data_IF_345257784524
#
_entry.id   IF_345257784524
#
_cell.length_a   1.000
_cell.length_b   1.000
_cell.length_c   1.000
_cell.angle_alpha   90.00
_cell.angle_beta   90.00
_cell.angle_gamma   90.00
#
_symmetry.space_group_name_H-M   'P 1'
#
loop_
_entity.id
_entity.type
_entity.pdbx_description
1 polymer ?
#
# COMPACT_ATOMS: atom_id res chain seq x y z
N UNK A 1 0.15 9.29 -6.27
CA UNK A 1 0.61 10.73 -5.36
C UNK A 1 0.89 10.44 -4.05
N UNK A 2 -0.24 10.59 -3.07
CA UNK A 2 0.02 10.72 -2.06
C UNK A 2 0.52 9.49 -0.89
N UNK A 3 -0.45 8.72 -1.09
CA UNK A 3 -0.25 7.05 -0.74
C UNK A 3 1.27 6.74 -0.75
N UNK A 4 1.98 7.10 -2.29
CA UNK A 4 2.74 6.72 -2.80
C UNK A 4 4.12 7.62 -2.18
N UNK A 5 4.15 8.97 -1.93
CA UNK A 5 4.63 10.09 -0.86
C UNK A 5 5.28 9.71 0.54
N UNK A 6 4.03 8.53 0.78
CA UNK A 6 3.99 8.01 2.16
C UNK A 6 5.05 6.47 2.57
N UNK A 7 4.56 5.85 1.55
CA UNK A 7 5.77 4.93 0.84
C UNK A 7 6.91 4.95 0.97
N UNK A 8 7.16 5.87 -0.07
CA UNK A 8 8.60 6.52 -0.62
C UNK A 8 9.62 7.04 0.82
N UNK A 9 9.01 7.57 1.42
CA UNK A 9 9.36 8.57 2.92
C UNK A 9 9.32 7.43 3.85
N UNK A 10 8.65 5.62 4.19
CA UNK A 10 8.18 5.50 5.38
C UNK A 10 9.34 5.27 5.77
N UNK A 11 10.87 5.16 5.94
CA UNK A 11 12.11 4.54 7.03
C UNK A 11 12.71 6.05 7.21
N UNK A 12 11.74 6.94 7.15
CA UNK A 12 11.93 8.74 7.04
C UNK A 12 11.24 9.01 8.02
N UNK A 13 9.53 8.49 8.07
CA UNK A 13 8.78 8.57 9.50
C UNK A 13 9.04 7.94 10.58
N UNK A 14 9.26 8.79 11.45
CA UNK A 14 9.00 8.50 12.87
C UNK A 14 7.91 8.15 13.25
N UNK A 15 7.50 6.79 14.15
CA UNK A 15 6.66 5.84 14.42
C UNK A 15 5.79 6.22 15.52
N UNK A 16 6.10 7.94 15.84
CA UNK A 16 5.25 8.12 16.94
C UNK A 16 4.23 9.31 15.74
N UNK A 17 4.25 9.06 14.57
CA UNK A 17 3.33 9.61 13.49
C UNK A 17 2.18 8.19 13.03
N UNK A 18 0.94 8.80 13.58
CA UNK A 18 -0.06 8.04 13.50
C UNK A 18 -0.88 8.35 12.38
N UNK A 19 -0.99 9.53 11.59
CA UNK A 19 -1.67 10.33 10.38
C UNK A 19 -0.49 11.15 9.89
N UNK A 20 -0.38 11.52 8.36
CA UNK A 20 -0.19 12.20 7.47
C UNK A 20 -1.49 13.26 6.91
N UNK A 21 -1.17 15.10 7.62
CA UNK A 21 -2.57 15.73 7.01
C UNK A 21 -2.24 16.17 6.35
N UNK A 22 -2.88 16.35 5.11
CA UNK A 22 -2.83 17.45 3.47
C UNK A 22 -4.09 18.28 3.80
N UNK A 23 -3.84 19.44 3.94
CA UNK A 23 -4.80 20.60 3.51
C UNK A 23 -4.96 21.18 1.90
N UNK A 24 -5.35 21.31 1.43
CA UNK A 24 -6.66 21.25 0.13
C UNK A 24 -7.43 22.38 0.20
N UNK A 25 -7.52 23.56 -0.79
CA UNK A 25 -8.22 23.86 -1.55
C UNK A 25 -8.64 24.17 -2.63
N UNK A 26 -9.78 23.37 -3.37
CA UNK A 26 -10.50 22.69 -4.31
C UNK A 26 -9.37 21.35 -5.04
N UNK A 27 -8.66 21.64 -5.85
CA UNK A 27 -7.60 21.06 -6.38
C UNK A 27 -5.80 21.43 -6.03
N UNK A 28 -5.79 21.95 -5.22
CA UNK A 28 -4.32 22.72 -4.76
C UNK A 28 -4.17 22.07 -3.28
N UNK A 29 -2.87 21.55 -3.20
CA UNK A 29 -2.28 21.36 -2.17
C UNK A 29 -1.45 22.25 -1.23
N UNK A 30 -2.70 22.85 -0.25
CA UNK A 30 -1.95 23.92 0.41
C UNK A 30 -0.65 23.95 1.76
N UNK A 31 -0.76 22.87 2.39
CA UNK A 31 -0.16 22.51 3.40
C UNK A 31 -0.27 21.46 3.50
N UNK A 32 1.15 20.70 4.33
CA UNK A 32 1.15 19.06 5.09
C UNK A 32 1.69 19.35 6.57
N UNK A 33 0.42 18.46 7.43
CA UNK A 33 1.09 18.39 8.56
C UNK A 33 1.04 17.12 9.18
N UNK A 34 1.92 16.13 9.99
CA UNK A 34 2.04 14.82 10.67
C UNK A 34 1.81 14.76 11.92
N UNK A 35 0.74 14.52 12.39
CA UNK A 35 0.38 14.05 13.84
C UNK A 35 1.23 13.21 14.68
N UNK A 36 1.70 13.64 15.63
CA UNK A 36 2.10 12.70 16.93
C UNK A 36 1.04 12.95 17.84
N UNK A 37 0.35 13.70 18.69
CA UNK A 37 -0.07 13.44 19.54
C UNK A 37 -1.41 13.06 19.20
N UNK A 38 -2.53 12.53 20.17
CA UNK A 38 -3.24 11.47 19.59
C UNK A 38 -4.12 12.27 19.26
N UNK A 39 -4.56 12.93 19.93
CA UNK A 39 -5.63 14.23 19.50
C UNK A 39 -5.31 15.36 18.59
N UNK A 40 -6.13 15.77 17.39
CA UNK A 40 -5.53 16.45 16.77
C UNK A 40 -6.59 17.66 16.23
N UNK A 41 -6.23 18.89 16.66
CA UNK A 41 -7.75 19.80 16.12
C UNK A 41 -7.63 20.78 14.95
N UNK A 42 -8.40 20.39 14.12
CA UNK A 42 -8.35 21.09 12.54
C UNK A 42 -10.00 22.43 12.79
N UNK A 43 -9.54 23.59 12.39
CA UNK A 43 -10.33 24.84 13.08
C UNK A 43 -9.89 26.04 11.93
N UNK A 44 -10.58 27.11 11.69
CA UNK A 44 -10.44 28.25 11.33
C UNK A 44 -9.73 29.43 11.57
N UNK A 45 -8.69 29.14 12.32
CA UNK A 45 -7.47 30.16 13.31
C UNK A 45 -6.37 30.00 12.27
N UNK A 46 -5.69 30.99 12.16
CA UNK A 46 -4.16 31.49 11.46
C UNK A 46 -3.46 31.07 12.02
N UNK A 47 -3.60 30.24 13.38
CA UNK A 47 -1.85 29.52 13.92
C UNK A 47 -1.17 28.50 12.86
N UNK A 48 -1.58 28.53 11.70
CA UNK A 48 -1.13 27.15 11.21
C UNK A 48 -0.84 26.02 11.60
N UNK A 49 -0.08 25.42 11.52
CA UNK A 49 0.10 24.14 12.76
C UNK A 49 1.51 24.32 13.73
N UNK A 50 0.68 23.94 14.91
CA UNK A 50 1.71 23.75 15.89
C UNK A 50 1.89 22.50 16.99
N UNK A 51 1.45 21.50 15.61
CA UNK A 51 1.59 19.87 16.50
C UNK A 51 0.52 19.46 17.12
N UNK A 52 -0.38 19.77 17.52
CA UNK A 52 -1.52 19.38 17.74
C UNK A 52 -2.94 20.43 17.52
N UNK A 53 -2.87 21.50 16.55
CA UNK A 53 -3.83 21.84 16.31
C UNK A 53 -3.36 22.19 14.57
N UNK A 54 -4.39 22.61 13.43
CA UNK A 54 -4.00 23.09 12.07
C UNK A 54 -4.97 24.05 12.03
N UNK A 55 -4.34 25.55 12.00
CA UNK A 55 -5.45 26.53 11.91
C UNK A 55 -5.61 26.77 10.33
N UNK A 56 -6.73 26.59 9.66
CA UNK A 56 -7.16 26.05 8.27
C UNK A 56 -6.74 27.37 7.51
N UNK A 57 -6.81 28.29 8.18
CA UNK A 57 -6.61 30.02 7.55
C UNK A 57 -5.34 30.36 7.95
N UNK A 58 -4.19 30.16 8.36
CA UNK A 58 -2.85 29.98 8.60
C UNK A 58 -1.97 29.94 7.11
N UNK A 59 -2.52 29.46 6.41
CA UNK A 59 -2.02 28.57 5.60
C UNK A 59 -2.12 29.89 3.97
N UNK A 60 -1.17 30.23 2.95
CA UNK A 60 -1.54 31.01 1.97
C UNK A 60 -2.12 30.33 0.80
N UNK A 61 -2.63 30.86 -0.14
CA UNK A 61 -2.70 30.22 -1.77
C UNK A 61 -2.90 31.05 -2.63
N UNK A 62 -1.57 31.29 -3.46
CA UNK A 62 -1.78 32.36 -4.76
C UNK A 62 -3.08 32.12 -5.66
N UNK A 63 -3.52 31.27 -5.13
CA UNK A 63 -4.33 31.45 -6.38
C UNK A 63 -6.07 30.43 -5.78
N UNK A 64 -6.25 31.18 -4.59
CA UNK A 64 -7.36 31.29 -3.71
C UNK A 64 -8.40 32.24 -4.74
N UNK A 65 -9.97 31.26 -4.85
CA UNK A 65 -11.27 31.83 -5.83
C UNK A 65 -11.61 32.48 -3.94
N UNK A 66 -12.36 33.44 -4.40
CA UNK A 66 -13.50 34.11 -3.27
C UNK A 66 -14.03 33.35 -2.56
N UNK A 67 -14.93 32.98 -3.45
CA UNK A 67 -15.69 32.02 -2.37
C UNK A 67 -15.50 30.52 -1.84
N UNK A 68 -13.86 30.28 -2.31
CA UNK A 68 -12.76 29.89 -1.15
C UNK A 68 -12.96 30.46 0.20
N UNK A 69 -12.35 31.54 0.23
CA UNK A 69 -12.03 33.01 0.77
C UNK A 69 -13.51 33.16 1.74
N UNK A 70 -14.30 33.37 1.31
CA UNK A 70 -15.58 33.65 1.71
C UNK A 70 -15.96 32.01 3.24
N UNK A 71 -15.60 30.99 2.43
CA UNK A 71 -16.07 29.46 3.31
C UNK A 71 -15.16 29.40 4.52
N UNK A 72 -13.75 29.75 4.17
CA UNK A 72 -13.05 29.57 5.12
C UNK A 72 -13.10 30.20 6.69
N UNK A 73 -13.45 31.58 6.51
CA UNK A 73 -14.40 32.55 7.29
C UNK A 73 -15.49 31.82 8.14
N UNK A 74 -15.92 30.71 8.06
CA UNK A 74 -16.95 30.28 8.45
C UNK A 74 -16.86 28.82 9.21
N UNK A 75 -15.15 28.49 8.73
CA UNK A 75 -14.74 27.21 9.49
C UNK A 75 -15.03 27.21 11.12
N UNK A 76 -15.05 28.17 12.23
CA UNK A 76 -15.01 28.30 13.32
C UNK A 76 -13.90 27.39 13.77
N UNK A 77 -14.56 26.86 14.95
CA UNK A 77 -13.86 25.48 16.01
C UNK A 77 -13.40 24.15 15.17
N UNK A 78 -14.05 24.58 13.74
CA UNK A 78 -14.08 22.94 13.18
C UNK A 78 -14.39 22.13 14.18
N UNK A 79 -13.20 20.80 13.69
CA UNK A 79 -13.55 19.05 14.35
C UNK A 79 -12.49 19.76 15.34
N UNK A 80 -12.74 18.31 16.21
CA UNK A 80 -11.20 17.78 17.09
C UNK A 80 -11.47 15.67 16.64
N UNK A 81 -10.27 15.81 16.26
CA UNK A 81 -9.87 14.50 15.85
C UNK A 81 -9.26 13.21 17.25
N UNK A 82 -9.44 12.52 16.66
CA UNK A 82 -8.59 11.51 17.71
C UNK A 82 -8.47 10.58 17.27
N UNK A 83 -7.10 9.55 17.84
CA UNK A 83 -6.89 8.05 17.48
C UNK A 83 -6.80 7.07 19.20
N UNK A 84 -7.79 6.17 18.58
CA UNK A 84 -7.56 4.83 19.90
C UNK A 84 -6.43 3.90 19.59
N UNK A 85 -6.33 3.24 20.62
CA UNK A 85 -5.55 2.40 20.87
C UNK A 85 -5.73 1.22 20.04
N UNK A 86 -6.73 1.36 19.24
CA UNK A 86 -7.24 0.36 18.50
C UNK A 86 -7.44 0.72 16.85
N UNK A 87 -6.54 2.09 17.06
CA UNK A 87 -5.90 2.57 15.57
C UNK A 87 -7.47 2.79 14.88
N UNK A 88 -8.70 3.11 15.67
CA UNK A 88 -10.23 4.06 14.94
C UNK A 88 -9.30 5.10 14.77
N UNK A 89 -9.72 6.45 13.99
CA UNK A 89 -10.00 7.82 14.03
C UNK A 89 -11.69 8.10 14.28
N UNK A 90 -11.55 8.93 15.55
CA UNK A 90 -12.73 9.17 15.86
C UNK A 90 -12.59 10.86 15.40
N UNK A 91 -13.69 11.37 15.15
CA UNK A 91 -13.81 12.84 14.81
C UNK A 91 -15.17 13.27 15.53
N UNK A 92 -15.43 13.96 15.87
CA UNK A 92 -16.36 15.07 16.58
C UNK A 92 -16.44 16.72 16.05
N UNK A 93 -17.18 16.99 15.13
CA UNK A 93 -17.94 18.52 14.62
C UNK A 93 -17.86 18.83 16.65
N UNK A 94 -17.06 20.12 16.73
CA UNK A 94 -17.34 21.30 17.02
C UNK A 94 -17.63 23.22 16.30
N UNK A 95 -17.42 22.83 15.57
CA UNK A 95 -17.71 23.93 14.52
C UNK A 95 -19.80 24.17 14.46
N UNK A 96 -20.17 25.30 14.49
CA UNK A 96 -21.73 25.67 14.38
C UNK A 96 -22.19 25.43 12.68
N UNK A 97 -21.04 25.79 12.01
CA UNK A 97 -21.18 25.18 10.18
C UNK A 97 -20.75 23.75 10.03
N UNK A 98 -21.29 23.15 9.16
CA UNK A 98 -21.06 21.85 8.74
C UNK A 98 -19.92 21.24 8.42
N UNK A 99 -19.77 20.12 8.22
CA UNK A 99 -18.32 19.29 8.14
C UNK A 99 -19.11 17.89 7.70
N UNK A 100 -18.86 17.49 6.19
CA UNK A 100 -19.23 16.44 6.12
C UNK A 100 -17.47 15.61 5.49
N UNK A 101 -18.17 14.30 5.68
CA UNK A 101 -17.33 13.15 5.25
C UNK A 101 -17.15 12.11 4.13
N UNK A 102 -16.17 12.64 3.11
CA UNK A 102 -16.22 12.08 1.62
C UNK A 102 -15.71 10.37 1.64
N UNK A 103 -16.32 9.55 1.14
CA UNK A 103 -15.66 8.53 1.06
C UNK A 103 -14.85 8.61 -0.35
N UNK A 104 -13.40 7.92 0.28
CA UNK A 104 -11.65 7.83 -0.56
C UNK A 104 -12.05 6.29 -1.41
N UNK A 105 -12.76 5.50 -1.45
CA UNK A 105 -12.96 4.22 -1.26
C UNK A 105 -13.71 4.22 -2.75
N UNK A 106 -13.22 3.11 -4.03
CA UNK A 106 -13.94 3.44 -5.43
C UNK A 106 -15.06 2.71 -5.30
N UNK A 107 -15.42 1.66 -4.70
CA UNK A 107 -16.68 0.90 -4.72
C UNK A 107 -17.55 1.08 -3.22
N UNK A 108 -18.70 0.56 -2.91
CA UNK A 108 -19.15 0.62 -1.61
C UNK A 108 -18.15 0.08 -0.43
N UNK A 109 -17.09 -0.61 -0.74
CA UNK A 109 -16.18 -0.96 0.40
C UNK A 109 -15.36 0.30 0.60
N UNK A 110 -15.84 0.66 2.04
CA UNK A 110 -15.35 1.79 2.53
C UNK A 110 -14.85 1.29 4.41
N UNK A 111 -13.78 2.19 5.05
CA UNK A 111 -13.48 1.89 6.15
C UNK A 111 -14.06 3.01 7.10
N UNK A 112 -15.26 3.66 6.50
CA UNK A 112 -16.11 4.71 7.59
C UNK A 112 -17.12 4.17 8.61
N UNK A 113 -16.61 4.63 9.80
CA UNK A 113 -18.26 4.16 10.87
C UNK A 113 -19.49 4.35 10.27
N UNK A 114 -20.02 3.23 10.51
CA UNK A 114 -21.34 3.12 10.32
C UNK A 114 -22.40 4.22 10.91
N UNK A 115 -22.08 5.40 11.39
CA UNK A 115 -23.01 6.09 12.22
C UNK A 115 -22.81 7.30 11.25
N UNK A 116 -21.75 7.41 10.58
CA UNK A 116 -21.53 8.40 9.38
C UNK A 116 -22.61 8.63 8.18
N UNK A 117 -22.79 6.94 7.81
CA UNK A 117 -23.34 6.53 6.72
C UNK A 117 -24.62 6.33 6.82
N UNK A 118 -24.96 6.87 8.19
CA UNK A 118 -26.51 6.83 8.16
C UNK A 118 -27.11 8.23 8.62
N UNK A 119 -26.20 9.20 8.23
CA UNK A 119 -26.51 10.95 8.31
C UNK A 119 -26.56 11.47 6.86
N UNK A 120 -27.94 11.90 6.18
CA UNK A 120 -27.85 12.46 5.12
C UNK A 120 -26.75 13.58 4.88
N UNK A 121 -25.78 13.23 3.49
CA UNK A 121 -24.53 13.66 3.09
C UNK A 121 -23.29 13.50 3.66
N UNK A 122 -23.39 12.17 4.68
CA UNK A 122 -22.60 12.50 5.62
C UNK A 122 -22.12 13.78 6.34
N UNK A 123 -23.10 14.80 6.41
CA UNK A 123 -22.95 15.65 7.60
C UNK A 123 -22.28 15.12 8.70
N UNK A 124 -21.59 15.83 10.02
CA UNK A 124 -21.18 15.46 11.03
C UNK A 124 -22.20 15.85 11.71
N UNK A 125 -22.96 15.57 12.91
CA UNK A 125 -23.99 15.59 13.81
C UNK A 125 -23.01 16.76 14.96
N UNK A 126 -23.32 17.95 15.55
CA UNK A 126 -22.58 19.03 16.35
C UNK A 126 -22.34 18.13 17.87
N UNK A 127 -21.44 18.55 18.42
CA UNK A 127 -20.91 18.07 19.48
C UNK A 127 -20.74 16.16 19.30
N UNK A 128 -21.58 15.07 18.93
CA UNK A 128 -21.76 14.03 18.47
C UNK A 128 -20.05 13.47 18.25
N UNK A 129 -19.29 12.40 18.70
CA UNK A 129 -17.96 11.97 18.50
C UNK A 129 -18.44 10.78 17.45
N UNK A 130 -17.78 10.61 16.38
CA UNK A 130 -18.52 9.15 15.34
C UNK A 130 -16.84 8.52 14.79
N UNK A 131 -16.97 7.55 14.56
CA UNK A 131 -16.11 7.05 13.76
C UNK A 131 -15.39 7.36 12.60
N UNK A 132 -14.53 8.12 12.19
CA UNK A 132 -14.13 8.71 11.12
C UNK A 132 -13.62 7.25 10.06
N UNK A 133 -12.65 6.54 10.90
CA UNK A 133 -12.29 5.67 10.51
C UNK A 133 -12.76 4.14 11.45
N UNK A 134 -12.84 2.97 11.24
CA UNK A 134 -13.51 1.61 12.23
C UNK A 134 -12.50 0.93 11.80
N UNK A 135 -11.19 0.54 12.68
CA UNK A 135 -10.16 -0.45 12.26
C UNK A 135 -10.56 -1.69 12.11
N UNK A 136 -11.56 -1.72 12.62
CA UNK A 136 -12.31 -3.64 12.57
C UNK A 136 -12.86 -3.51 11.06
N UNK A 137 -13.89 -2.54 10.71
CA UNK A 137 -14.44 -2.93 9.31
C UNK A 137 -13.57 -3.14 8.61
N UNK A 138 -12.42 -2.10 8.28
CA UNK A 138 -10.77 -2.01 7.45
C UNK A 138 -10.34 -3.46 7.70
N UNK A 139 -9.82 -4.29 9.07
CA UNK A 139 -9.41 -5.01 8.96
C UNK A 139 -10.52 -6.48 8.32
N UNK A 140 -12.04 -6.19 8.27
CA UNK A 140 -12.66 -7.06 7.54
C UNK A 140 -12.78 -6.69 6.29
N UNK A 141 -12.11 -5.82 5.75
CA UNK A 141 -12.18 -5.25 4.24
C UNK A 141 -10.63 -6.16 3.51
N UNK A 142 -9.67 -6.23 4.18
CA UNK A 142 -8.35 -6.74 4.31
C UNK A 142 -8.51 -7.96 3.67
N UNK A 143 -9.26 -8.66 5.10
CA UNK A 143 -9.80 -10.47 4.94
C UNK A 143 -10.38 -11.08 4.31
N UNK A 144 -11.17 -9.96 3.58
CA UNK A 144 -12.36 -10.09 2.52
C UNK A 144 -11.26 -10.30 0.68
N UNK A 145 -10.79 -8.99 0.56
CA UNK A 145 -9.38 -9.01 -0.57
C UNK A 145 -8.56 -10.06 -0.54
N UNK A 146 -8.03 -10.52 0.70
CA UNK A 146 -7.33 -11.67 0.92
C UNK A 146 -7.43 -12.71 0.13
N UNK A 147 -8.76 -13.25 0.15
CA UNK A 147 -10.03 -14.10 -0.47
C UNK A 147 -9.87 -14.52 -1.37
N UNK A 148 -10.25 -12.98 -2.33
CA UNK A 148 -10.65 -12.52 -3.20
C UNK A 148 -9.57 -14.00 -4.46
N UNK A 149 -9.79 -14.20 -5.94
CA UNK A 149 -9.37 -14.96 -6.79
C UNK A 149 -7.80 -13.68 -7.13
N UNK A 150 -8.48 -12.51 -7.38
CA UNK A 150 -7.64 -11.66 -7.56
C UNK A 150 -7.32 -10.43 -6.42
N UNK A 151 -6.49 -10.33 -5.58
CA UNK A 151 -6.64 -9.58 -4.52
C UNK A 151 -5.74 -7.91 -4.61
N UNK A 152 -6.36 -6.65 -4.91
CA UNK A 152 -5.73 -5.89 -5.33
C UNK A 152 -5.53 -4.75 -3.83
N UNK A 153 -4.51 -4.32 -4.04
CA UNK A 153 -3.94 -3.61 -2.90
C UNK A 153 -4.27 -2.43 -3.17
N UNK A 154 -4.73 -1.73 -4.21
CA UNK A 154 -5.03 -0.31 -4.17
C UNK A 154 -5.67 -0.53 -3.93
N UNK A 155 -6.65 -1.32 -3.86
CA UNK A 155 -8.59 -1.08 -3.35
C UNK A 155 -8.44 -0.64 -1.53
N UNK A 156 -7.70 -1.37 -1.21
CA UNK A 156 -7.57 -1.31 0.49
C UNK A 156 -6.61 0.19 0.75
N UNK A 157 -5.49 0.49 0.09
CA UNK A 157 -4.69 1.85 0.11
C UNK A 157 -5.62 3.28 0.25
N UNK A 158 -6.61 3.04 -0.92
CA UNK A 158 -7.66 4.15 -1.11
C UNK A 158 -8.48 4.04 0.30
N UNK A 159 -8.87 2.87 1.15
CA UNK A 159 -9.48 3.05 2.03
C UNK A 159 -8.45 3.58 3.22
N UNK A 160 -7.47 3.49 3.60
CA UNK A 160 -6.26 4.27 4.68
C UNK A 160 -6.15 5.85 4.13
N UNK A 161 -7.11 6.87 3.32
CA UNK A 161 -7.93 7.73 3.31
C UNK A 161 -8.99 7.82 4.08
N UNK A 162 -8.71 9.25 4.35
CA UNK A 162 -10.24 9.87 5.06
C UNK A 162 -10.42 11.33 4.56
N UNK A 163 -11.58 11.75 4.02
CA UNK A 163 -11.51 13.54 3.57
C UNK A 163 -12.91 14.09 4.23
N UNK A 164 -12.10 15.23 4.51
CA UNK A 164 -13.14 16.19 5.65
C UNK A 164 -13.38 17.28 4.71
N UNK A 165 -14.62 17.74 4.32
CA UNK A 165 -14.82 19.02 3.63
C UNK A 165 -15.26 19.86 4.47
N UNK A 166 -15.42 21.11 5.01
CA UNK A 166 -15.44 21.92 5.80
C UNK A 166 -16.17 23.00 5.03
N UNK A 167 -17.73 23.67 5.86
CA UNK A 167 -18.59 24.32 5.40
C UNK A 167 -19.56 24.02 4.37
N UNK A 168 -19.16 23.99 3.27
CA UNK A 168 -20.06 23.40 2.22
C UNK A 168 -19.43 21.91 1.41
N UNK A 169 -20.54 20.99 1.10
CA UNK A 169 -20.10 19.86 0.21
C UNK A 169 -20.65 20.36 -1.17
N UNK A 170 -19.68 20.15 -1.90
CA UNK A 170 -19.73 19.79 -3.70
C UNK A 170 -20.01 18.12 -3.81
N UNK A 171 -20.09 18.31 -4.69
CA UNK A 171 -20.73 16.95 -5.37
C UNK A 171 -18.95 16.11 -5.67
N UNK A 172 -18.20 16.42 -6.25
CA UNK A 172 -17.16 16.44 -6.57
C UNK A 172 -16.16 16.68 -5.47
N UNK A 173 -15.04 15.61 -4.98
CA UNK A 173 -14.24 16.20 -3.71
C UNK A 173 -12.89 17.54 -4.34
N UNK A 174 -12.01 17.86 -5.41
CA UNK A 174 -11.48 18.37 -6.07
C UNK A 174 -12.33 19.82 -5.88
N UNK A 175 -13.15 19.75 -6.28
CA UNK A 175 -13.88 20.83 -6.14
C UNK A 175 -15.02 21.64 -4.57
N UNK A 176 -14.15 21.13 -3.38
CA UNK A 176 -14.57 21.30 -2.38
C UNK A 176 -14.01 22.92 -2.10
N UNK A 177 -14.14 23.68 -1.36
CA UNK A 177 -13.59 24.75 -1.04
C UNK A 177 -12.50 24.64 -0.24
N UNK A 178 -12.49 24.04 0.81
CA UNK A 178 -11.55 24.05 1.75
C UNK A 178 -12.06 22.71 2.84
N UNK A 179 -10.86 21.61 2.43
CA UNK A 179 -10.78 20.26 3.12
C UNK A 179 -9.59 19.89 3.41
N UNK A 180 -9.89 18.73 3.82
CA UNK A 180 -8.35 18.27 4.59
C UNK A 180 -8.29 16.57 4.51
N UNK A 181 -7.11 16.17 3.76
CA UNK A 181 -7.14 14.57 3.54
C UNK A 181 -6.39 13.81 4.82
N UNK A 182 -6.63 12.89 5.24
CA UNK A 182 -5.76 11.82 6.34
C UNK A 182 -5.55 11.07 5.69
N UNK A 183 -4.51 10.46 6.08
CA UNK A 183 -3.41 8.88 6.21
C UNK A 183 -3.53 8.71 7.27
N UNK A 184 -3.72 7.52 7.40
CA UNK A 184 -4.04 6.93 8.47
C UNK A 184 -2.37 5.59 8.28
N UNK A 185 -1.40 6.35 9.02
CA UNK A 185 -0.34 5.38 8.58
C UNK A 185 -0.37 4.40 9.54
N UNK A 186 -1.00 3.82 10.48
CA UNK A 186 -0.97 2.83 10.76
C UNK A 186 -2.03 1.78 10.09
N UNK A 187 -3.24 2.10 9.26
CA UNK A 187 -3.49 1.73 8.39
C UNK A 187 -3.01 1.31 7.30
N UNK A 188 -1.84 1.86 6.79
CA UNK A 188 -0.69 1.60 6.04
C UNK A 188 0.17 0.59 6.21
N UNK A 189 0.56 0.54 7.39
CA UNK A 189 1.57 -0.68 7.99
C UNK A 189 0.76 -1.61 8.08
N UNK A 190 -0.21 -1.97 8.58
CA UNK A 190 -0.81 -3.11 8.80
C UNK A 190 -1.51 -3.83 7.06
N UNK A 191 -1.20 -2.58 6.27
CA UNK A 191 -1.39 -3.37 4.71
C UNK A 191 -0.13 -3.52 4.16
N UNK A 192 0.81 -2.79 4.19
CA UNK A 192 1.99 -3.25 4.06
C UNK A 192 3.04 -4.67 4.97
N UNK A 193 2.31 -4.78 6.10
CA UNK A 193 2.52 -6.18 7.12
C UNK A 193 1.86 -7.57 6.19
N UNK A 194 0.36 -7.78 5.36
CA UNK A 194 -0.59 -8.66 4.96
C UNK A 194 -0.18 -8.64 3.11
N UNK A 195 -0.13 -7.45 2.62
CA UNK A 195 0.40 -7.54 1.44
C UNK A 195 1.95 -6.12 1.38
N UNK A 196 3.13 -7.60 1.20
CA UNK A 196 3.88 -6.92 0.85
C UNK A 196 3.86 -6.14 -0.71
N UNK A 197 4.39 -5.05 -1.51
CA UNK A 197 4.61 -4.52 -2.27
C UNK A 197 4.91 -5.91 -3.58
N UNK A 198 4.66 -5.96 -4.64
CA UNK A 198 4.74 -6.84 -5.66
C UNK A 198 6.37 -6.83 -5.98
N UNK A 199 7.59 -7.93 -5.29
CA UNK A 199 8.41 -7.45 -5.59
C UNK A 199 8.92 -8.21 -7.13
N UNK A 200 9.68 -6.61 -8.00
CA UNK A 200 9.90 -7.53 -9.31
C UNK A 200 10.31 -8.27 -9.77
N UNK A 201 11.33 -8.73 -8.80
CA UNK A 201 12.10 -10.29 -9.46
C UNK A 201 11.82 -11.27 -8.71
N UNK A 202 10.49 -11.37 -8.35
CA UNK A 202 9.61 -12.77 -7.75
C UNK A 202 8.66 -13.13 -8.94
N UNK A 203 9.46 -13.15 -10.18
CA UNK A 203 8.59 -13.82 -11.12
C UNK A 203 7.82 -15.40 -10.96
N UNK A 204 7.17 -15.62 -10.11
CA UNK A 204 5.78 -16.73 -10.12
C UNK A 204 6.10 -17.87 -9.62
N UNK A 205 7.36 -18.78 -9.33
CA UNK A 205 7.86 -19.41 -9.00
C UNK A 205 7.02 -20.37 -7.55
N UNK A 206 6.02 -19.51 -7.55
CA UNK A 206 4.75 -19.54 -6.37
C UNK A 206 3.74 -19.72 -7.43
N UNK A 207 3.52 -20.12 -8.14
CA UNK A 207 1.93 -20.27 -9.22
C UNK A 207 0.64 -19.80 -7.77
N UNK A 208 0.39 -19.06 -7.46
CA UNK A 208 -0.87 -18.75 -6.64
C UNK A 208 -1.69 -19.03 -7.05
N UNK A 209 -1.80 -20.52 -7.54
CA UNK A 209 -3.27 -21.26 -7.39
C UNK A 209 -4.80 -20.47 -7.30
N UNK A 210 -5.56 -20.41 -7.99
CA UNK A 210 -6.46 -19.39 -7.69
C UNK A 210 -7.43 -20.12 -7.42
N UNK A 211 -8.52 -19.51 -6.29
CA UNK A 211 -8.91 -20.22 -4.85
C UNK A 211 -10.06 -21.17 -5.17
N UNK A 212 -10.06 -21.56 -6.17
CA UNK A 212 -11.37 -22.55 -6.77
C UNK A 212 -11.73 -23.51 -5.84
N UNK A 213 -10.87 -24.01 -5.32
CA UNK A 213 -10.70 -25.19 -4.71
C UNK A 213 -11.18 -25.28 -3.13
N UNK A 214 -11.60 -23.94 -2.73
CA UNK A 214 -12.15 -23.28 -1.47
C UNK A 214 -13.76 -23.61 -0.88
N UNK A 215 -14.62 -24.80 -2.16
CA UNK A 215 -16.03 -25.08 -2.14
C UNK A 215 -16.03 -26.52 -1.47
N UNK A 216 -15.12 -27.20 -1.26
CA UNK A 216 -15.35 -29.12 -1.47
C UNK A 216 -14.87 -29.74 -0.46
N UNK A 217 -14.89 -29.25 0.69
CA UNK A 217 -14.54 -30.11 1.85
C UNK A 217 -15.88 -30.74 2.87
N UNK A 218 -16.67 -30.87 2.28
CA UNK A 218 -18.03 -31.37 3.34
C UNK A 218 -18.12 -32.78 3.00
N UNK A 219 -17.48 -33.51 3.51
CA UNK A 219 -17.79 -35.06 3.53
C UNK A 219 -16.81 -35.98 4.01
N UNK A 220 -16.72 -36.20 5.55
CA UNK A 220 -15.60 -37.47 5.87
C UNK A 220 -15.96 -38.67 5.34
N UNK A 221 -15.48 -39.73 4.81
CA UNK A 221 -15.92 -40.81 4.66
C UNK A 221 -14.42 -41.33 4.51
N UNK A 222 -14.31 -42.34 4.78
CA UNK A 222 -12.79 -43.62 4.70
C UNK A 222 -12.53 -44.19 3.53
N UNK A 223 -11.79 -44.37 3.23
CA UNK A 223 -11.48 -45.42 2.18
C UNK A 223 -9.79 -46.00 2.91
N UNK A 224 -9.20 -47.47 2.80
CA UNK A 224 -7.81 -47.55 2.88
C UNK A 224 -7.11 -48.22 1.82
N UNK A 225 -6.03 -47.35 1.48
CA UNK A 225 -5.36 -47.07 0.12
C UNK A 225 -4.75 -48.72 0.10
N UNK A 226 -5.12 -49.69 -0.11
CA UNK A 226 -4.32 -51.19 -0.63
C UNK A 226 -3.21 -50.72 -1.99
N UNK A 227 -2.15 -50.93 -2.09
CA UNK A 227 -1.42 -51.18 -3.10
C UNK A 227 -1.14 -52.37 -3.45
N UNK A 228 -1.91 -52.00 -5.37
CA UNK A 228 -1.33 -53.12 -6.05
C UNK A 228 -0.47 -53.19 -6.91
N UNK A 229 0.16 -54.93 -6.89
CA UNK A 229 1.66 -55.29 -6.94
C UNK A 229 1.08 -55.75 -8.18
N UNK A 230 2.34 -55.54 -8.87
CA UNK A 230 2.78 -55.83 -10.21
C UNK A 230 2.95 -57.51 -10.01
N UNK A 231 2.59 -58.32 -10.79
CA UNK A 231 2.68 -59.46 -11.49
C UNK A 231 3.06 -59.69 -12.85
N UNK A 232 3.82 -60.60 -13.52
CA UNK A 232 3.36 -60.95 -14.59
C UNK A 232 3.31 -62.55 -14.88
N UNK A 233 2.06 -62.48 -16.49
CA UNK A 233 2.43 -64.09 -16.35
C UNK A 233 2.14 -63.85 -18.09
N UNK A 234 2.81 -64.66 -19.01
CA UNK A 234 2.81 -65.12 -20.02
C UNK A 234 2.34 -65.80 -21.08
N UNK A 235 1.83 -65.99 -22.42
CA UNK A 235 1.25 -67.23 -23.18
C UNK A 235 1.54 -66.39 -24.36
N UNK A 236 2.01 -67.55 -25.20
CA UNK A 236 2.27 -66.89 -26.46
C UNK A 236 1.13 -68.34 -27.63
N UNK A 237 2.01 -67.92 -28.87
CA UNK A 237 1.56 -68.74 -30.39
C UNK A 237 0.16 -68.77 -30.95
N UNK A 238 -0.46 -68.52 -31.99
CA UNK A 238 0.71 -67.99 -33.27
C UNK A 238 -0.74 -68.82 -34.29
N UNK A 239 -0.38 -68.06 -35.67
CA UNK A 239 -0.09 -67.25 -36.26
C UNK A 239 -0.68 -66.82 -37.80
N UNK A 240 -0.42 -65.51 -38.49
CA UNK A 240 -0.34 -64.84 -39.98
C UNK A 240 0.02 -64.22 -40.59
N UNK A 241 0.65 -64.20 -41.81
CA UNK A 241 1.66 -63.06 -42.45
C UNK A 241 0.72 -62.20 -43.64
N UNK A 242 1.18 -61.46 -43.70
CA UNK A 242 1.31 -60.65 -45.26
C UNK A 242 1.82 -58.74 -45.22
N UNK A 243 2.62 -59.10 -46.01
CA UNK A 243 3.17 -57.37 -46.61
C UNK A 243 2.26 -56.48 -47.39
N UNK A 244 2.47 -55.48 -47.56
CA UNK A 244 3.29 -54.59 -48.28
C UNK A 244 3.06 -53.19 -48.52
N UNK A 245 4.11 -52.11 -48.48
CA UNK A 245 4.36 -50.68 -48.48
C UNK A 245 3.59 -49.94 -48.76
N UNK A 246 3.67 -48.54 -48.15
CA UNK A 246 3.77 -47.29 -48.98
C UNK A 246 4.49 -46.76 -47.92
N UNK A 247 5.16 -45.66 -48.63
CA UNK A 247 5.92 -44.71 -48.10
C UNK A 247 5.51 -43.27 -48.20
N UNK A 248 6.18 -42.32 -46.87
CA UNK A 248 6.71 -40.71 -47.04
C UNK A 248 7.16 -40.35 -46.18
N UNK A 249 7.80 -39.53 -46.23
CA UNK A 249 9.08 -38.94 -45.23
C UNK A 249 8.50 -37.79 -44.38
N UNK A 250 8.87 -37.58 -43.17
CA UNK A 250 8.84 -36.23 -42.32
C UNK A 250 10.40 -36.33 -41.76
N UNK A 251 10.46 -34.90 -41.86
CA UNK A 251 11.93 -34.21 -41.54
C UNK A 251 12.04 -34.57 -39.54
N UNK A 252 12.81 -34.52 -39.45
CA UNK A 252 13.43 -34.28 -38.10
C UNK A 252 14.79 -33.54 -38.10
N UNK A 253 14.62 -32.12 -36.99
CA UNK A 253 16.19 -31.49 -36.19
C UNK A 253 16.26 -32.01 -34.88
N UNK A 254 17.81 -32.25 -35.16
CA UNK A 254 18.47 -32.84 -33.74
C UNK A 254 17.94 -31.62 -32.54
N UNK A 255 18.05 -33.14 -30.88
CA UNK A 255 18.14 -32.05 -30.06
C UNK A 255 19.20 -32.03 -29.76
N UNK A 256 20.03 -30.94 -29.12
CA UNK A 256 21.19 -31.05 -28.55
C UNK A 256 21.30 -31.51 -27.31
N UNK A 257 22.33 -32.57 -27.00
CA UNK A 257 22.76 -33.45 -25.77
C UNK A 257 23.56 -32.37 -24.81
N UNK A 258 23.19 -31.62 -23.70
CA UNK A 258 24.62 -31.65 -22.75
C UNK A 258 24.92 -32.74 -22.49
N UNK A 259 26.38 -32.50 -22.00
CA UNK A 259 27.51 -33.32 -21.92
C UNK A 259 28.60 -31.86 -21.02
N UNK A 260 28.62 -32.12 -20.06
CA UNK A 260 30.21 -31.82 -19.06
C UNK A 260 31.32 -32.95 -19.21
N UNK A 261 32.58 -32.30 -19.53
CA UNK A 261 32.71 -32.99 -18.42
C UNK A 261 34.66 -32.26 -18.87
N UNK A 262 35.84 -32.29 -17.97
CA UNK A 262 36.76 -32.58 -17.95
C UNK A 262 38.16 -30.96 -18.13
N UNK A 263 38.76 -30.46 -16.85
CA UNK A 263 40.08 -30.37 -16.69
C UNK A 263 40.49 -29.21 -18.39
N UNK A 264 41.17 -28.29 -17.79
CA UNK A 264 41.74 -26.97 -18.59
C UNK A 264 43.04 -27.65 -18.59
N UNK A 265 44.28 -26.18 -19.07
CA UNK A 265 45.66 -26.05 -18.71
C UNK A 265 46.04 -24.50 -19.08
N UNK A 266 46.85 -24.31 -18.99
CA UNK A 266 47.58 -22.63 -18.35
C UNK A 266 47.45 -22.12 -20.42
N UNK A 267 47.79 -20.83 -19.69
CA UNK A 267 48.24 -19.52 -20.84
C UNK A 267 49.00 -19.65 -22.13
N UNK A 268 47.70 -18.75 -23.23
CA UNK A 268 48.74 -18.01 -23.31
C UNK A 268 47.88 -16.91 -23.77
N UNK A 269 48.88 -15.87 -24.48
CA UNK A 269 48.35 -13.88 -24.40
C UNK A 269 47.64 -14.28 -25.87
N UNK A 270 46.17 -13.45 -25.82
CA UNK A 270 45.47 -13.12 -27.31
C UNK A 270 45.02 -11.70 -26.99
N UNK A 271 45.84 -10.43 -27.21
CA UNK A 271 45.59 -9.01 -26.23
C UNK A 271 43.90 -8.31 -27.70
N UNK A 272 42.74 -8.37 -26.35
CA UNK A 272 41.48 -7.62 -26.82
C UNK A 272 42.06 -6.43 -27.95
N UNK A 273 42.17 -6.51 -28.94
CA UNK A 273 41.58 -5.00 -29.49
C UNK A 273 41.10 -3.44 -29.07
N UNK A 274 40.07 -4.09 -28.31
CA UNK A 274 39.85 -3.30 -27.42
C UNK A 274 40.17 -2.24 -26.30
N UNK A 275 41.45 -2.69 -25.83
CA UNK A 275 42.43 -2.33 -24.62
C UNK A 275 42.70 -0.77 -24.58
N UNK A 276 42.29 -0.33 -26.11
CA UNK A 276 42.81 1.00 -25.90
C UNK A 276 41.50 2.22 -25.85
N UNK A 277 40.29 1.91 -25.83
CA UNK A 277 39.35 2.19 -25.87
C UNK A 277 38.79 2.65 -23.88
N UNK A 278 39.57 1.44 -23.14
CA UNK A 278 38.44 1.88 -21.71
C UNK A 278 39.71 1.46 -20.73
N UNK A 279 40.30 2.03 -21.35
CA UNK A 279 42.23 2.24 -20.06
C UNK A 279 41.95 3.46 -18.86
N UNK A 280 42.68 2.73 -17.54
CA UNK A 280 41.94 2.33 -16.45
C UNK A 280 42.12 4.25 -15.84
N UNK A 281 40.87 3.87 -15.35
CA UNK A 281 41.10 5.46 -14.56
C UNK A 281 41.57 5.18 -13.19
N UNK A 282 42.67 5.77 -12.37
CA UNK A 282 42.91 5.78 -11.30
C UNK A 282 41.40 5.53 -10.21
N UNK A 283 41.92 4.89 -8.84
CA UNK A 283 41.24 4.95 -7.57
C UNK A 283 41.57 5.99 -7.08
N UNK A 284 40.69 7.04 -6.49
CA UNK A 284 41.44 8.11 -5.58
C UNK A 284 41.96 7.24 -4.48
N UNK A 285 42.49 7.44 -3.70
CA UNK A 285 42.90 7.12 -2.37
C UNK A 285 42.13 7.67 -1.21
N UNK A 286 41.71 6.76 -0.43
CA UNK A 286 40.95 6.80 0.80
C UNK A 286 41.43 7.29 1.90
N UNK A 287 41.41 8.84 1.89
CA UNK A 287 41.74 9.66 3.32
C UNK A 287 41.61 8.87 4.47
N UNK A 288 42.20 9.11 5.23
CA UNK A 288 41.84 8.42 6.82
C UNK A 288 41.24 9.32 7.50
N UNK A 289 40.20 9.41 8.82
CA UNK A 289 39.69 10.62 9.31
C UNK A 289 39.49 9.80 10.58
N UNK A 290 40.62 10.77 11.62
CA UNK A 290 40.31 10.31 12.75
C UNK A 290 39.01 10.28 13.72
N UNK A 291 38.71 9.41 14.80
CA UNK A 291 37.71 9.67 15.18
C UNK A 291 37.37 10.58 16.49
N UNK A 292 37.00 11.72 16.91
CA UNK A 292 36.84 12.59 18.28
C UNK A 292 36.03 11.93 19.50
N UNK A 293 36.72 12.03 20.14
CA UNK A 293 35.60 11.77 21.52
C UNK A 293 34.31 12.70 21.71
N UNK A 294 33.37 12.48 21.96
CA UNK A 294 31.99 12.45 22.53
C UNK A 294 32.56 12.71 24.03
N UNK A 295 32.49 14.52 24.60
CA UNK A 295 32.29 14.16 26.07
C UNK A 295 30.54 14.53 26.38
N UNK A 296 30.26 13.65 26.98
CA UNK A 296 29.05 13.64 27.81
C UNK A 296 28.84 14.57 28.37
N UNK A 297 28.08 15.99 28.23
CA UNK A 297 26.99 16.51 29.27
C UNK A 297 25.87 15.83 29.49
N UNK A 298 25.74 15.44 31.10
CA UNK A 298 24.69 15.60 31.64
C UNK A 298 24.24 16.95 32.31
N UNK A 299 23.03 17.55 31.89
CA UNK A 299 22.16 18.60 32.91
C UNK A 299 20.76 18.17 33.08
N UNK A 300 21.49 17.82 34.34
CA UNK A 300 19.59 17.64 35.14
C UNK A 300 19.35 19.50 35.47
N UNK A 301 17.98 19.58 35.51
CA UNK A 301 17.46 20.56 36.46
C UNK A 301 16.02 20.99 36.30
N UNK A 302 15.15 20.38 37.63
CA UNK A 302 13.68 20.45 37.59
C UNK A 302 12.50 20.91 35.89
#
# INVERSE_FOLDING_TARGET
>A
DHIQEVLDKWTQIDDEIWAKVIVLERNRRVAKAYARAPVLTVNGSDDGFDGFRIGLCGFDNPMRDQKTEEFKRHIGHGVKIKMDDAGNILIKRVSKCNVYIKNTGQDEENAIGNDILKVPNNALDPEKPVKLFDMKKFQSNVNRELRRAYPDRRRLECQCLSAIAFVKNEQELLECPIWVLIINVVAMDMLKSKLPPDDPYYCGLRARVPNFVAKSKANKESLPSKRYSINQQQQQILMHQQMNMNHHQIHQHPMWHARSYESGIDSDAIESPYNQIYGRLPIPTRNYIPAQPRTMYIGEWD
#
